data_IF_272965663307
#
_entry.id   IF_272965663307
#
_cell.length_a   1.000
_cell.length_b   1.000
_cell.length_c   1.000
_cell.angle_alpha   90.00
_cell.angle_beta   90.00
_cell.angle_gamma   90.00
#
_symmetry.space_group_name_H-M   'P 1'
#
loop_
_entity.id
_entity.type
_entity.pdbx_description
1 polymer ?
#
# COMPACT_ATOMS: atom_id res chain seq x y z
N UNK A 1 8.86 11.75 -15.75
CA UNK A 1 8.20 10.42 -15.52
C UNK A 1 7.50 10.72 -14.00
N UNK A 2 6.73 10.51 -13.83
CA UNK A 2 5.61 10.55 -12.89
C UNK A 2 5.27 9.36 -11.61
N UNK A 3 5.59 9.07 -10.94
CA UNK A 3 5.59 8.14 -9.99
C UNK A 3 4.79 7.87 -8.91
N UNK A 4 3.36 7.45 -8.49
CA UNK A 4 2.72 7.61 -7.78
C UNK A 4 3.26 6.09 -6.63
N UNK A 5 3.71 6.61 -5.72
CA UNK A 5 4.14 5.39 -4.61
C UNK A 5 3.21 5.57 -3.70
N UNK A 6 3.02 4.11 -3.28
CA UNK A 6 1.86 3.58 -2.47
C UNK A 6 2.85 3.57 -1.27
N UNK A 7 2.11 4.18 -0.11
CA UNK A 7 3.39 3.60 1.13
C UNK A 7 3.03 2.62 2.12
N UNK A 8 3.53 2.02 2.70
CA UNK A 8 3.30 0.65 3.45
C UNK A 8 2.16 0.88 4.55
N UNK A 9 1.52 2.20 4.87
CA UNK A 9 1.13 1.89 6.01
C UNK A 9 1.60 2.37 7.31
N UNK A 10 1.64 1.73 8.75
CA UNK A 10 1.55 1.56 9.72
C UNK A 10 3.14 0.62 9.86
N UNK A 11 3.77 0.12 9.30
CA UNK A 11 4.79 -0.18 9.71
C UNK A 11 5.94 0.80 9.32
N UNK A 12 6.48 0.96 10.83
CA UNK A 12 7.51 2.09 11.08
C UNK A 12 8.79 1.96 10.43
N UNK A 13 9.48 0.46 10.31
CA UNK A 13 10.84 0.56 9.70
C UNK A 13 10.92 0.43 8.11
N UNK A 14 9.82 0.28 7.83
CA UNK A 14 9.07 -0.32 6.41
C UNK A 14 8.96 1.35 5.65
N UNK A 15 8.40 2.25 6.52
CA UNK A 15 8.11 3.40 6.20
C UNK A 15 9.12 4.56 6.39
N UNK A 16 10.22 4.39 6.65
CA UNK A 16 11.70 4.92 6.45
C UNK A 16 12.28 4.81 5.49
N UNK A 17 11.96 3.15 4.66
CA UNK A 17 12.66 2.58 3.99
C UNK A 17 12.24 3.34 2.59
N UNK A 18 10.72 3.11 2.95
CA UNK A 18 10.00 4.11 1.50
C UNK A 18 10.23 5.31 1.44
N UNK A 19 10.52 6.29 2.66
CA UNK A 19 10.57 7.49 2.72
C UNK A 19 12.57 7.89 1.73
N UNK A 20 13.18 7.27 2.10
CA UNK A 20 14.44 7.22 1.72
C UNK A 20 14.57 6.77 0.31
N UNK A 21 13.89 5.72 -0.42
CA UNK A 21 13.13 5.85 -1.57
C UNK A 21 12.61 6.84 -2.60
N UNK A 22 11.45 7.62 -2.04
CA UNK A 22 11.23 8.41 -2.59
C UNK A 22 12.19 9.69 -2.71
N UNK A 23 12.99 9.79 -1.67
CA UNK A 23 14.31 10.57 -1.74
C UNK A 23 14.99 10.65 -2.92
N UNK A 24 15.62 9.71 -3.05
CA UNK A 24 16.03 9.47 -4.11
C UNK A 24 15.97 9.07 -5.49
N UNK A 25 14.55 8.79 -5.69
CA UNK A 25 13.77 8.70 -6.85
C UNK A 25 13.53 10.42 -7.34
N UNK A 26 13.53 11.09 -6.17
CA UNK A 26 13.34 12.84 -6.17
C UNK A 26 14.77 13.47 -6.69
N UNK A 27 15.80 13.29 -6.57
CA UNK A 27 17.14 13.73 -6.49
C UNK A 27 17.47 12.89 -7.56
N UNK A 28 16.71 11.57 -8.33
CA UNK A 28 16.87 11.30 -9.83
C UNK A 28 16.58 12.44 -10.90
N UNK A 29 15.84 13.24 -10.70
CA UNK A 29 14.82 14.28 -10.91
C UNK A 29 13.48 13.61 -11.48
N UNK A 30 13.26 12.44 -10.85
CA UNK A 30 11.59 12.01 -10.95
C UNK A 30 10.22 12.37 -10.47
N UNK A 31 9.32 13.20 -11.02
CA UNK A 31 8.07 13.61 -10.23
C UNK A 31 7.70 12.39 -9.11
N UNK A 32 7.81 12.11 -7.40
CA UNK A 32 7.04 11.49 -7.11
C UNK A 32 6.07 12.24 -6.41
N UNK A 33 4.95 11.18 -6.50
CA UNK A 33 3.44 11.39 -5.70
C UNK A 33 2.95 10.53 -4.74
N UNK A 34 3.67 11.19 -3.40
CA UNK A 34 3.22 10.44 -2.09
C UNK A 34 1.62 10.25 -1.98
N UNK A 35 0.83 8.73 -1.42
CA UNK A 35 -0.46 8.40 -1.03
C UNK A 35 -0.51 8.84 0.32
N UNK A 36 0.39 8.85 0.98
CA UNK A 36 0.35 9.10 2.06
C UNK A 36 -0.37 8.31 2.97
N UNK A 37 -0.68 6.88 2.65
CA UNK A 37 -1.53 5.26 3.28
C UNK A 37 -1.32 5.81 4.64
N UNK A 38 -0.47 5.35 5.89
CA UNK A 38 -0.10 5.92 7.00
C UNK A 38 -1.27 6.79 7.72
N UNK A 39 -1.62 8.13 6.81
CA UNK A 39 -2.14 9.10 7.30
C UNK A 39 -3.96 8.77 7.08
N UNK A 40 -4.01 8.09 6.14
CA UNK A 40 -5.30 8.00 5.57
C UNK A 40 -5.96 7.17 6.24
N UNK A 41 -5.31 5.98 6.71
CA UNK A 41 -5.83 5.27 7.73
C UNK A 41 -6.03 5.39 9.11
N UNK A 42 -4.94 6.62 9.39
CA UNK A 42 -4.73 7.03 10.70
C UNK A 42 -6.25 7.88 10.95
N UNK A 43 -6.59 8.47 10.35
CA UNK A 43 -7.73 9.43 10.29
C UNK A 43 -8.18 8.68 10.48
N UNK A 44 -9.18 7.65 9.38
CA UNK A 44 -10.49 6.21 9.48
C UNK A 44 -10.27 5.84 10.56
N UNK A 45 -8.97 4.98 11.51
CA UNK A 45 -8.76 5.15 12.97
C UNK A 45 -9.77 6.10 14.16
N UNK A 46 -9.52 7.04 13.91
CA UNK A 46 -10.14 8.16 14.76
C UNK A 46 -11.65 8.02 14.07
N UNK A 47 -12.01 8.15 13.09
CA UNK A 47 -13.67 8.43 12.90
C UNK A 47 -14.12 7.12 13.06
N UNK A 48 -13.55 5.55 13.15
CA UNK A 48 -14.27 4.73 13.82
C UNK A 48 -14.19 4.36 14.91
N UNK A 49 -13.14 5.11 15.63
CA UNK A 49 -13.40 5.01 17.53
C UNK A 49 -14.46 5.64 17.57
N UNK A 50 -15.15 7.02 16.97
CA UNK A 50 -16.39 7.06 17.15
C UNK A 50 -17.41 6.39 17.21
N UNK A 51 -17.06 5.93 16.72
CA UNK A 51 -19.10 4.62 16.54
C UNK A 51 -17.95 3.19 17.36
N UNK A 52 -17.55 3.29 18.56
CA UNK A 52 -16.73 2.56 18.90
C UNK A 52 -18.42 1.26 19.66
N UNK A 53 -19.05 1.84 20.34
CA UNK A 53 -20.46 1.42 20.73
C UNK A 53 -21.19 0.99 19.88
N UNK A 54 -21.18 0.75 18.55
CA UNK A 54 -21.85 0.97 17.98
C UNK A 54 -20.88 -0.86 17.10
N UNK A 55 -20.10 -0.24 16.68
CA UNK A 55 -19.12 -2.04 16.55
C UNK A 55 -19.13 -2.99 17.64
N UNK A 56 -18.43 -2.62 18.60
CA UNK A 56 -18.86 -3.57 19.79
C UNK A 56 -19.82 -4.52 20.29
N UNK A 57 -20.98 -3.85 19.59
CA UNK A 57 -22.30 -4.69 19.43
C UNK A 57 -22.53 -5.93 18.36
N UNK A 58 -21.56 -5.53 17.21
CA UNK A 58 -21.56 -6.19 16.17
C UNK A 58 -20.13 -7.30 16.10
N UNK A 59 -19.58 -7.45 17.24
CA UNK A 59 -18.36 -7.85 17.23
C UNK A 59 -17.45 -7.81 16.19
N UNK A 60 -17.00 -6.15 15.71
CA UNK A 60 -16.39 -6.07 14.51
C UNK A 60 -15.02 -5.75 15.05
N UNK A 61 -13.90 -6.21 14.19
CA UNK A 61 -12.85 -5.55 14.23
C UNK A 61 -12.31 -4.11 13.77
N UNK A 62 -12.32 -3.27 14.66
CA UNK A 62 -12.26 -1.65 14.81
C UNK A 62 -11.17 -1.62 13.55
N UNK A 63 -9.84 -1.95 13.71
CA UNK A 63 -8.92 -1.76 12.90
C UNK A 63 -8.48 -2.29 12.08
N UNK A 64 -9.36 -3.51 11.13
CA UNK A 64 -9.57 -4.02 9.78
C UNK A 64 -10.49 -3.19 9.38
N UNK A 65 -11.60 -2.76 9.68
CA UNK A 65 -12.53 -1.66 9.32
C UNK A 65 -11.52 -0.11 8.73
N UNK A 66 -10.93 0.35 9.85
CA UNK A 66 -10.17 1.51 9.62
C UNK A 66 -9.06 1.37 8.61
N UNK A 67 -8.57 0.08 8.55
CA UNK A 67 -6.91 0.01 7.41
C UNK A 67 -7.93 -0.30 5.92
N UNK A 68 -9.40 -0.90 6.36
CA UNK A 68 -9.81 -1.18 4.67
C UNK A 68 -10.57 0.17 4.16
N UNK A 69 -11.32 0.90 5.11
CA UNK A 69 -11.76 1.96 4.53
C UNK A 69 -10.41 3.06 4.11
N UNK A 70 -9.10 3.50 5.00
CA UNK A 70 -8.12 3.78 4.42
C UNK A 70 -7.09 3.05 3.11
N UNK A 71 -7.15 2.34 3.10
CA UNK A 71 -6.61 1.47 1.96
C UNK A 71 -7.93 1.98 0.46
N UNK A 72 -9.28 2.01 0.36
CA UNK A 72 -10.39 2.34 -0.33
C UNK A 72 -10.27 3.88 -0.71
N UNK A 73 -9.91 4.29 0.02
CA UNK A 73 -9.38 6.29 0.36
C UNK A 73 -8.10 6.47 -0.37
N UNK A 74 -7.35 5.63 -0.58
CA UNK A 74 -6.00 5.44 -1.28
C UNK A 74 -6.24 5.28 -2.58
N UNK A 75 -6.76 4.43 -2.95
CA UNK A 75 -7.43 3.98 -4.03
C UNK A 75 -8.34 4.63 -4.69
N UNK A 76 -9.15 5.48 -4.40
CA UNK A 76 -9.86 6.57 -4.97
C UNK A 76 -9.25 7.62 -4.92
N UNK A 77 -7.79 7.99 -4.07
CA UNK A 77 -6.77 9.29 -4.83
C UNK A 77 -6.52 8.77 -5.80
N UNK A 78 -5.53 7.75 -6.04
CA UNK A 78 -4.99 7.09 -7.16
C UNK A 78 -5.81 7.36 -8.38
N UNK A 79 -7.11 7.49 -8.81
CA UNK A 79 -8.18 6.97 -9.53
C UNK A 79 -7.81 8.55 -10.53
N UNK A 80 -7.53 9.55 -9.89
CA UNK A 80 -7.41 10.96 -9.86
C UNK A 80 -6.51 11.84 -10.03
N UNK A 81 -5.39 10.66 -9.47
CA UNK A 81 -3.91 11.13 -9.87
C UNK A 81 -3.48 11.00 -11.50
N UNK A 82 -2.55 11.55 -11.51
CA UNK A 82 -2.03 11.35 -13.24
C UNK A 82 -0.35 10.97 -12.74
N UNK A 83 -0.28 9.89 -13.44
CA UNK A 83 0.95 8.83 -12.90
C UNK A 83 1.26 8.46 -14.19
N UNK A 84 2.95 7.57 -14.31
CA UNK A 84 3.06 7.12 -15.23
C UNK A 84 3.33 5.64 -14.90
N UNK A 85 3.62 5.53 -13.61
CA UNK A 85 3.79 4.57 -12.83
C UNK A 85 3.37 4.36 -11.51
N UNK A 86 2.86 3.34 -11.02
CA UNK A 86 2.28 2.74 -9.67
C UNK A 86 3.56 1.79 -9.15
N UNK A 87 4.27 2.95 -7.82
CA UNK A 87 5.21 1.95 -7.30
C UNK A 87 4.77 1.54 -5.38
N UNK A 88 4.15 0.42 -5.55
CA UNK A 88 3.81 0.27 -3.99
C UNK A 88 5.27 -0.24 -3.10
N UNK A 89 5.15 0.13 -2.03
CA UNK A 89 6.14 -0.22 -1.30
C UNK A 89 5.40 -1.43 -0.09
N UNK A 90 6.35 -2.40 0.04
CA UNK A 90 5.80 -3.60 0.83
C UNK A 90 4.14 -4.56 0.61
N UNK A 91 3.16 -3.79 0.54
CA UNK A 91 1.61 -4.41 0.60
C UNK A 91 0.93 -5.01 0.93
N UNK A 92 1.84 -5.11 2.48
CA UNK A 92 1.14 -6.12 3.64
C UNK A 92 -0.60 -5.79 3.43
N UNK A 93 -0.69 -4.97 3.43
CA UNK A 93 -2.19 -4.46 3.78
C UNK A 93 -3.04 -4.48 2.15
N UNK A 94 -2.52 -5.07 1.42
CA UNK A 94 -3.47 -5.23 0.03
C UNK A 94 -4.17 -6.71 0.36
N UNK A 95 -5.69 -6.38 0.63
CA UNK A 95 -6.53 -7.53 0.67
C UNK A 95 -7.01 -7.98 -0.35
N UNK A 96 -7.71 -9.05 -1.11
CA UNK A 96 -8.27 -9.37 -2.17
C UNK A 96 -9.15 -8.43 -2.63
N UNK A 97 -10.08 -7.62 -1.68
CA UNK A 97 -10.79 -6.92 -2.28
C UNK A 97 -9.93 -5.53 -2.27
N UNK A 98 -9.35 -5.17 -1.75
CA UNK A 98 -8.18 -3.54 -1.95
C UNK A 98 -7.63 -4.18 -3.92
N UNK A 99 -7.04 -5.60 -3.67
CA UNK A 99 -6.46 -5.59 -5.04
C UNK A 99 -7.09 -5.39 -6.23
N UNK A 100 -9.11 -6.40 -6.32
CA UNK A 100 -9.77 -6.15 -7.44
C UNK A 100 -10.22 -4.72 -7.54
N UNK A 101 -9.65 -3.75 -7.05
CA UNK A 101 -9.67 -2.17 -7.11
C UNK A 101 -8.58 -1.75 -7.89
N UNK A 102 -7.30 -1.75 -7.27
CA UNK A 102 -5.89 -2.08 -7.60
C UNK A 102 -5.65 -2.25 -9.27
N UNK A 103 -6.73 -3.47 -9.27
CA UNK A 103 -6.16 -4.17 -10.80
C UNK A 103 -7.22 -3.37 -11.60
N UNK A 104 -7.77 -2.88 -11.54
CA UNK A 104 -8.28 -1.68 -12.20
C UNK A 104 -7.62 0.17 -12.75
N UNK A 105 -6.77 -0.08 -11.43
CA UNK A 105 -6.17 1.22 -11.94
C UNK A 105 -5.27 1.44 -12.97
N UNK A 106 -5.22 2.64 -13.87
CA UNK A 106 -4.16 2.69 -15.13
C UNK A 106 -2.64 2.45 -14.89
N UNK A 107 -1.89 2.53 -16.05
CA UNK A 107 -0.17 2.60 -15.67
C UNK A 107 0.17 1.14 -15.62
N UNK A 108 1.12 1.23 -15.86
CA UNK A 108 2.34 0.03 -15.13
C UNK A 108 2.14 0.14 -13.41
N UNK A 109 2.65 -0.91 -12.70
CA UNK A 109 2.53 -1.72 -11.68
C UNK A 109 3.79 -2.68 -11.33
N UNK A 110 4.37 -1.86 -10.18
CA UNK A 110 5.70 -2.05 -9.34
C UNK A 110 5.69 -2.42 -8.29
N UNK A 111 5.68 -3.41 -7.66
CA UNK A 111 5.77 -3.93 -6.10
C UNK A 111 7.62 -3.96 -5.76
N UNK A 112 7.67 -3.24 -4.15
CA UNK A 112 8.71 -3.63 -4.20
C UNK A 112 8.07 -4.90 -2.71
N UNK A 113 8.30 -6.10 -2.37
CA UNK A 113 8.32 -7.16 -1.47
C UNK A 113 9.04 -7.27 -0.08
N UNK A 114 8.94 -6.20 1.02
CA UNK A 114 10.22 -6.45 1.77
C UNK A 114 10.24 -7.21 3.18
N UNK A 115 9.45 -7.99 3.16
CA UNK A 115 8.97 -9.19 3.77
C UNK A 115 9.32 -10.85 3.51
N UNK A 116 10.26 -10.66 2.35
CA UNK A 116 10.67 -12.19 1.89
C UNK A 116 11.47 -12.17 3.38
N UNK A 117 12.29 -13.27 3.40
CA UNK A 117 10.99 -14.53 3.53
C UNK A 117 9.87 -14.98 4.42
N UNK A 118 9.68 -14.34 4.89
CA UNK A 118 8.42 -14.58 6.66
C UNK A 118 7.04 -14.73 5.90
N UNK A 119 6.74 -14.22 4.40
CA UNK A 119 5.62 -13.72 3.86
C UNK A 119 5.34 -14.46 2.86
N UNK A 120 6.38 -15.49 2.25
CA UNK A 120 6.38 -15.53 1.04
C UNK A 120 4.99 -16.26 0.20
N UNK A 121 4.04 -16.86 0.90
CA UNK A 121 2.53 -16.93 -0.07
C UNK A 121 2.10 -16.00 -0.47
N UNK A 122 2.24 -15.18 0.34
CA UNK A 122 1.19 -13.24 0.36
C UNK A 122 1.88 -13.01 -0.82
N UNK A 123 3.20 -12.54 -0.39
CA UNK A 123 3.83 -12.42 -1.53
C UNK A 123 4.32 -12.68 -2.82
N UNK A 124 3.91 -13.93 -3.11
CA UNK A 124 3.86 -14.88 -4.66
C UNK A 124 2.67 -14.55 -5.06
N UNK A 125 1.61 -14.31 -4.03
CA UNK A 125 0.43 -14.21 -4.54
C UNK A 125 -0.12 -12.58 -4.98
N UNK A 126 0.53 -11.11 -4.47
CA UNK A 126 0.35 -10.71 -4.74
C UNK A 126 1.24 -9.75 -5.82
N UNK A 127 2.93 -10.60 -6.12
CA UNK A 127 3.32 -10.44 -7.01
C UNK A 127 2.64 -10.83 -8.83
N UNK A 128 1.75 -11.69 -8.56
CA UNK A 128 1.10 -11.90 -9.58
C UNK A 128 0.28 -10.68 -10.13
N UNK A 129 -0.27 -9.53 -9.44
CA UNK A 129 -0.78 -8.61 -9.42
C UNK A 129 0.02 -7.37 -10.15
N UNK A 130 1.03 -7.58 -10.05
CA UNK A 130 2.23 -6.46 -10.90
C UNK A 130 2.92 -7.18 -12.24
N UNK A 131 3.36 -6.15 -12.82
CA UNK A 131 4.16 -5.90 -13.88
C UNK A 131 5.43 -6.26 -13.71
N UNK A 132 6.11 -5.84 -12.39
CA UNK A 132 7.35 -6.15 -11.69
C UNK A 132 7.53 -6.56 -10.51
N UNK A 133 7.90 -7.24 -9.93
CA UNK A 133 7.97 -7.35 -8.45
C UNK A 133 9.68 -7.27 -8.09
N UNK A 134 9.85 -6.75 -6.88
CA UNK A 134 11.62 -7.02 -6.50
C UNK A 134 11.09 -7.63 -5.07
N UNK A 135 12.16 -8.26 -4.75
CA UNK A 135 11.99 -9.03 -3.26
C UNK A 135 13.40 -9.24 -2.70
N UNK A 136 13.53 -8.92 -1.57
CA UNK A 136 14.94 -8.46 -0.47
C UNK A 136 16.04 -9.99 -0.97
N UNK A 137 14.94 -10.74 -1.06
CA UNK A 137 15.69 -12.44 -0.06
C UNK A 137 15.71 -13.33 -1.96
N UNK A 138 16.96 -13.47 -2.28
CA UNK A 138 17.16 -14.38 -3.71
C UNK A 138 16.37 -15.45 -3.63
N UNK A 139 16.42 -16.48 -2.55
CA UNK A 139 15.93 -17.41 -2.20
C UNK A 139 14.07 -17.50 -2.57
N UNK A 140 13.62 -16.05 -2.36
CA UNK A 140 12.01 -15.85 -2.98
C UNK A 140 12.14 -15.77 -3.99
N UNK A 141 13.04 -16.23 -5.40
CA UNK A 141 13.03 -15.86 -6.42
C UNK A 141 12.13 -17.37 -7.40
N UNK A 142 12.18 -18.19 -6.43
CA UNK A 142 12.17 -19.91 -6.99
C UNK A 142 10.40 -19.92 -6.75
#
# INVERSE_FOLDING_TARGET
MRIAVVRPGHAMSTLFVCEGMENGLKELGVDVVETKTERLISMQTLIVRQFKDLYEKIDTDLNRIAIHAGMENMLARLLYLDYDLLFVVNGRLMSPQIMNGFDKLPGRRVIWLTESPYEDEHQAWLAGHFDFAFVNDKLSLD
#
